data_IF_038571385515
#
_entry.id   IF_038571385515
#
_cell.length_a   1.000
_cell.length_b   1.000
_cell.length_c   1.000
_cell.angle_alpha   90.00
_cell.angle_beta   90.00
_cell.angle_gamma   90.00
#
_symmetry.space_group_name_H-M   'P 1'
#
loop_
_entity.id
_entity.type
_entity.pdbx_description
1 polymer ?
#
# COMPACT_ATOMS: atom_id res chain seq x y z
N UNK A 1 8.81 -1.96 2.03
CA UNK A 1 8.29 -3.58 1.58
C UNK A 1 6.78 -3.25 1.34
N UNK A 2 5.88 -2.62 1.61
CA UNK A 2 3.97 -2.74 1.15
C UNK A 2 4.34 -1.84 -0.15
N UNK A 3 5.09 -0.80 -0.71
CA UNK A 3 4.97 -0.55 -2.04
C UNK A 3 5.59 -1.38 -2.79
N UNK A 4 6.70 -1.93 -2.72
CA UNK A 4 7.37 -3.32 -3.57
C UNK A 4 6.66 -3.68 -3.86
N UNK A 5 5.99 -4.74 -2.78
CA UNK A 5 4.80 -6.06 -2.92
C UNK A 5 3.85 -5.24 -3.81
N UNK A 6 3.33 -4.28 -3.50
CA UNK A 6 2.04 -3.30 -4.35
C UNK A 6 2.59 -3.47 -5.85
N UNK A 7 4.03 -2.99 -6.07
CA UNK A 7 4.35 -2.74 -7.38
C UNK A 7 4.75 -4.11 -8.12
N UNK A 8 5.27 -5.33 -7.56
CA UNK A 8 5.13 -6.60 -7.97
C UNK A 8 3.46 -7.10 -8.30
N UNK A 9 2.67 -6.41 -7.89
CA UNK A 9 1.33 -6.98 -8.03
C UNK A 9 0.87 -8.05 -7.39
N UNK A 10 1.54 -8.08 -5.52
CA UNK A 10 1.34 -8.72 -4.64
C UNK A 10 0.04 -8.25 -4.03
N UNK A 11 -0.65 -9.06 -3.42
CA UNK A 11 -1.54 -8.75 -2.87
C UNK A 11 -1.01 -8.83 -1.31
N UNK A 12 -1.46 -7.43 -0.54
CA UNK A 12 -1.13 -7.07 0.83
C UNK A 12 -1.97 -7.07 2.07
N UNK A 13 -1.59 -8.15 3.04
CA UNK A 13 -2.42 -7.80 4.14
C UNK A 13 -1.64 -7.13 5.21
N UNK A 14 -2.14 -5.64 6.03
CA UNK A 14 -1.66 -4.82 6.39
C UNK A 14 -2.41 -4.38 7.87
N UNK A 15 -2.11 -3.88 8.95
CA UNK A 15 -3.02 -3.08 9.90
C UNK A 15 -3.78 -2.24 9.59
N UNK A 16 -4.56 -2.05 9.99
CA UNK A 16 -5.71 -0.89 10.08
C UNK A 16 -5.33 -0.03 10.78
N UNK A 17 -3.96 0.84 10.26
CA UNK A 17 -3.96 2.45 10.89
C UNK A 17 -3.60 3.17 10.17
N UNK A 18 -3.48 4.85 10.54
CA UNK A 18 -3.17 5.50 8.94
C UNK A 18 -2.51 5.51 8.15
N UNK A 19 -1.09 5.29 8.79
CA UNK A 19 -0.31 5.45 7.76
C UNK A 19 -0.12 4.32 6.82
N UNK A 20 -0.59 2.84 6.95
CA UNK A 20 -0.91 1.59 6.09
C UNK A 20 -2.10 1.92 5.30
N UNK A 21 -2.62 2.53 5.33
CA UNK A 21 -4.26 3.19 4.78
C UNK A 21 -3.65 4.14 3.71
N UNK A 22 -2.52 5.06 3.78
CA UNK A 22 -2.28 6.39 2.96
C UNK A 22 -1.58 5.51 2.28
N UNK A 23 -0.40 4.37 2.49
CA UNK A 23 0.61 3.60 1.28
C UNK A 23 -0.95 2.81 1.09
N UNK A 24 -1.11 2.39 0.84
CA UNK A 24 -2.09 0.69 0.58
C UNK A 24 -3.31 1.13 -0.41
N UNK A 25 -3.99 2.80 0.63
CA UNK A 25 -5.36 3.12 0.08
C UNK A 25 -6.08 1.58 -0.01
N UNK A 26 -6.97 2.08 -1.43
CA UNK A 26 -8.03 1.24 -1.89
C UNK A 26 -7.56 -0.38 -1.98
N UNK A 27 -6.34 -0.62 -2.06
CA UNK A 27 -5.83 -1.55 -2.79
C UNK A 27 -4.95 -2.45 -1.85
N UNK A 28 -4.87 -2.11 -0.42
CA UNK A 28 -4.56 -2.84 0.95
C UNK A 28 -5.61 -3.98 1.21
N UNK A 29 -5.59 -4.72 2.35
CA UNK A 29 -6.23 -5.83 2.68
C UNK A 29 -6.08 -5.13 4.60
N UNK A 30 -7.16 -4.52 5.17
CA UNK A 30 -7.10 -4.26 6.37
C UNK A 30 -7.02 -5.41 7.72
N UNK A 31 -6.68 -5.10 8.28
CA UNK A 31 -6.78 -6.03 9.37
C UNK A 31 -6.54 -5.20 11.10
N UNK A 32 -7.55 -5.29 11.78
CA UNK A 32 -7.49 -4.61 13.15
C UNK A 32 -6.69 -5.74 14.19
N UNK A 33 -7.12 -6.91 14.43
CA UNK A 33 -6.11 -8.17 15.54
C UNK A 33 -5.53 -8.59 14.33
N UNK A 34 -4.03 -8.86 14.50
CA UNK A 34 -3.26 -9.55 13.35
C UNK A 34 -2.72 -11.23 14.41
N UNK A 35 -3.81 -11.47 15.41
CA UNK A 35 -3.15 -12.23 15.96
C UNK A 35 -4.64 -13.27 16.35
N UNK A 36 -6.01 -12.93 15.62
CA UNK A 36 -6.74 -13.32 15.54
C UNK A 36 -7.38 -14.23 14.16
N UNK A 37 -8.25 -14.79 14.16
CA UNK A 37 -9.37 -15.35 12.99
C UNK A 37 -9.54 -14.65 11.79
N UNK A 38 -9.23 -12.84 12.07
CA UNK A 38 -9.44 -12.24 10.87
C UNK A 38 -8.19 -12.05 10.01
N UNK A 39 -7.24 -12.16 11.01
CA UNK A 39 -5.77 -12.46 10.01
C UNK A 39 -5.93 -13.75 9.19
N UNK A 40 -6.20 -14.61 9.47
CA UNK A 40 -6.55 -15.69 8.62
C UNK A 40 -7.05 -15.33 7.40
N UNK A 41 -8.16 -15.32 7.96
CA UNK A 41 -9.47 -15.37 6.35
C UNK A 41 -8.90 -13.79 6.15
N UNK A 42 -7.78 -12.93 6.71
CA UNK A 42 -7.45 -12.02 5.56
C UNK A 42 -6.56 -12.74 4.33
N UNK A 43 -5.97 -13.46 5.03
CA UNK A 43 -4.59 -14.63 4.28
C UNK A 43 -5.24 -15.29 3.22
N UNK A 44 -6.22 -15.85 3.69
CA UNK A 44 -6.91 -16.58 2.92
C UNK A 44 -7.84 -16.08 1.42
N UNK A 45 -7.93 -14.45 1.89
CA UNK A 45 -8.89 -13.85 0.76
C UNK A 45 -7.54 -13.29 -0.01
N UNK A 46 -6.66 -12.76 0.61
CA UNK A 46 -5.39 -12.29 -0.33
C UNK A 46 -4.77 -13.51 -1.36
N UNK A 47 -4.41 -14.66 -0.84
CA UNK A 47 -4.44 -16.16 -1.48
C UNK A 47 -5.16 -16.40 -2.90
N UNK A 48 -6.50 -16.03 -2.88
CA UNK A 48 -7.40 -15.79 -3.01
C UNK A 48 -7.48 -14.83 -4.62
N UNK A 49 -7.02 -13.86 -4.34
CA UNK A 49 -6.79 -12.27 -4.75
C UNK A 49 -5.76 -12.89 -5.89
N UNK A 50 -6.45 -13.19 -7.46
CA UNK A 50 -5.12 -13.48 -8.56
C UNK A 50 -4.00 -12.78 -8.49
N UNK A 51 -2.55 -12.75 -8.24
CA UNK A 51 -1.47 -12.49 -9.25
C UNK A 51 -1.57 -12.09 -10.67
N UNK A 52 -1.54 -11.16 -10.58
CA UNK A 52 -1.89 -9.38 -11.98
C UNK A 52 -2.86 -8.87 -12.04
N UNK A 53 -3.44 -8.28 -11.09
CA UNK A 53 -4.01 -6.94 -11.31
C UNK A 53 -3.05 -5.80 -11.39
N UNK A 54 -2.77 -5.41 -12.47
CA UNK A 54 -1.58 -4.61 -12.50
C UNK A 54 -2.15 -2.82 -11.30
N UNK A 55 -1.85 -2.35 -10.43
CA UNK A 55 -2.09 -1.68 -10.00
C UNK A 55 -2.35 -0.40 -10.77
N UNK A 56 -2.72 -0.05 -10.72
CA UNK A 56 -2.97 1.67 -11.39
C UNK A 56 -1.44 2.05 -10.87
N UNK A 57 -1.00 2.34 -12.18
CA UNK A 57 0.18 3.08 -12.08
C UNK A 57 0.10 4.41 -11.45
N UNK A 58 -0.88 4.78 -11.47
CA UNK A 58 -1.10 6.77 -11.00
C UNK A 58 -1.18 6.68 -9.43
N UNK A 59 -1.05 4.90 -8.70
CA UNK A 59 -1.02 4.88 -7.18
C UNK A 59 0.11 5.36 -6.64
N UNK A 60 1.10 4.53 -7.69
CA UNK A 60 2.77 4.22 -7.02
C UNK A 60 3.37 5.29 -7.66
N UNK A 61 2.90 5.88 -8.55
CA UNK A 61 3.60 7.49 -8.97
C UNK A 61 3.82 8.35 -8.02
N UNK A 62 2.28 8.12 -6.76
CA UNK A 62 2.49 8.87 -5.81
C UNK A 62 3.60 9.40 -5.04
N UNK A 63 4.61 7.75 -4.71
CA UNK A 63 5.34 7.51 -4.09
C UNK A 63 6.81 6.99 -5.02
N UNK A 64 6.72 7.86 -5.83
CA UNK A 64 7.73 7.73 -7.00
C UNK A 64 9.13 8.88 -6.21
N UNK A 65 10.48 8.58 -6.28
CA UNK A 65 11.40 9.28 -6.00
C UNK A 65 11.72 10.65 -7.02
N UNK A 66 11.08 10.66 -7.73
CA UNK A 66 10.69 12.17 -8.17
C UNK A 66 9.91 12.95 -7.93
N UNK A 67 8.83 12.64 -7.60
CA UNK A 67 7.80 13.16 -7.02
C UNK A 67 7.88 14.04 -5.58
N UNK A 68 8.44 12.74 -4.67
CA UNK A 68 8.89 13.22 -3.39
C UNK A 68 10.06 14.61 -3.47
N UNK A 69 11.14 14.19 -4.15
CA UNK A 69 11.64 15.28 -4.16
C UNK A 69 11.76 16.27 -4.77
N UNK A 70 10.69 16.50 -5.66
CA UNK A 70 9.87 17.58 -5.93
C UNK A 70 9.40 18.37 -4.96
N UNK A 71 8.35 18.01 -3.98
CA UNK A 71 7.94 17.88 -2.88
C UNK A 71 8.35 18.61 -1.85
N UNK A 72 9.60 17.95 -1.63
CA UNK A 72 10.70 18.75 -0.46
C UNK A 72 11.07 19.95 -1.38
N UNK A 73 11.79 19.69 -2.30
CA UNK A 73 12.46 21.12 -3.02
C UNK A 73 11.17 22.35 -2.81
N UNK A 74 9.87 22.14 -3.10
CA UNK A 74 8.65 22.96 -3.16
C UNK A 74 8.63 23.61 -1.58
N UNK A 75 8.64 22.44 -0.80
CA UNK A 75 8.56 22.86 0.70
C UNK A 75 9.53 24.02 1.15
N UNK A 76 11.06 23.39 0.73
CA UNK A 76 12.16 24.28 0.91
C UNK A 76 11.76 25.59 0.04
N UNK A 77 11.36 25.51 -0.87
CA UNK A 77 11.64 27.33 -1.40
C UNK A 77 10.07 27.87 -0.62
N UNK A 78 9.22 27.98 -0.13
CA UNK A 78 8.76 28.03 0.48
C UNK A 78 8.89 28.27 2.02
N UNK A 79 9.94 27.92 2.47
CA UNK A 79 10.21 28.63 3.90
C UNK A 79 11.17 29.68 3.67
#
# INVERSE_FOLDING_TARGET
VYLEALASGLPVVATDDELRREILGPYGIYVKDVWGDEYVDKLRLALRKRKGRTLPKKWLERFGWYKIAQEYLNLFKSL
#
